data_IF_125637085847
#
_entry.id   IF_125637085847
#
_cell.length_a   1.000
_cell.length_b   1.000
_cell.length_c   1.000
_cell.angle_alpha   90.00
_cell.angle_beta   90.00
_cell.angle_gamma   90.00
#
_symmetry.space_group_name_H-M   'P 1'
#
loop_
_entity.id
_entity.type
_entity.pdbx_description
1 polymer ?
#
# COMPACT_ATOMS: atom_id res chain seq x y z
N UNK A 1 5.58 -26.90 -18.61
CA UNK A 1 6.47 -27.54 -19.31
C UNK A 1 6.43 -27.24 -20.50
N UNK A 2 6.63 -26.21 -21.37
CA UNK A 2 6.15 -26.39 -22.66
C UNK A 2 7.60 -26.78 -23.58
N UNK A 3 7.46 -27.55 -24.08
CA UNK A 3 8.52 -28.18 -25.34
C UNK A 3 8.71 -27.25 -26.59
N UNK A 4 9.89 -26.95 -27.07
CA UNK A 4 10.25 -26.13 -28.03
C UNK A 4 10.47 -26.70 -29.59
N UNK A 5 9.67 -26.51 -30.36
CA UNK A 5 9.75 -26.77 -31.91
C UNK A 5 11.24 -26.80 -31.97
N UNK A 6 11.93 -27.90 -32.69
CA UNK A 6 13.18 -27.97 -33.55
C UNK A 6 12.86 -27.62 -34.85
N UNK A 7 13.35 -25.96 -35.20
CA UNK A 7 13.33 -25.60 -36.48
C UNK A 7 14.07 -24.52 -36.40
N UNK A 8 14.68 -24.81 -37.63
CA UNK A 8 15.88 -23.71 -38.12
C UNK A 8 15.65 -22.22 -38.01
N UNK A 9 16.23 -21.34 -36.63
CA UNK A 9 15.95 -20.65 -36.03
C UNK A 9 17.06 -19.36 -36.46
N UNK A 10 17.73 -19.36 -37.27
CA UNK A 10 18.49 -18.46 -38.37
C UNK A 10 17.37 -17.69 -39.45
N UNK A 11 16.53 -18.54 -40.02
CA UNK A 11 15.24 -18.15 -40.92
C UNK A 11 13.91 -17.34 -40.15
N UNK A 12 13.59 -17.82 -39.27
CA UNK A 12 12.91 -17.33 -38.13
C UNK A 12 13.13 -15.99 -37.58
N UNK A 13 14.27 -15.88 -36.95
CA UNK A 13 14.96 -14.38 -36.67
C UNK A 13 15.14 -13.39 -37.53
N UNK A 14 15.03 -13.99 -38.85
CA UNK A 14 16.02 -12.77 -39.93
C UNK A 14 14.38 -12.47 -39.94
N UNK A 15 12.80 -12.85 -40.33
CA UNK A 15 11.77 -12.86 -40.64
C UNK A 15 11.62 -11.94 -39.36
N UNK A 16 11.27 -12.62 -38.29
CA UNK A 16 10.94 -11.79 -36.90
C UNK A 16 11.54 -9.99 -36.65
N UNK A 17 13.03 -10.06 -37.33
CA UNK A 17 13.48 -8.87 -37.48
C UNK A 17 13.33 -7.90 -38.49
N UNK A 18 13.12 -8.02 -39.47
CA UNK A 18 12.05 -7.72 -40.71
C UNK A 18 10.66 -7.24 -40.38
N UNK A 19 9.97 -8.17 -39.32
CA UNK A 19 8.66 -7.56 -39.38
C UNK A 19 8.30 -6.60 -37.92
N UNK A 20 9.86 -6.58 -37.07
CA UNK A 20 9.85 -5.58 -36.21
C UNK A 20 10.21 -3.99 -36.74
N UNK A 21 10.88 -4.06 -37.26
CA UNK A 21 11.49 -2.60 -38.28
C UNK A 21 10.21 -1.99 -39.17
N UNK A 22 8.65 -2.60 -39.03
CA UNK A 22 7.70 -2.09 -39.59
C UNK A 22 7.04 -1.60 -38.34
N UNK A 23 7.27 -1.72 -37.26
CA UNK A 23 6.05 -1.22 -35.98
C UNK A 23 6.91 -0.62 -35.45
N UNK A 24 7.29 0.98 -35.42
CA UNK A 24 7.93 2.21 -34.92
C UNK A 24 7.54 1.82 -33.35
N UNK A 25 8.25 1.26 -32.27
CA UNK A 25 8.26 1.38 -31.24
C UNK A 25 9.80 1.67 -30.41
N UNK A 26 9.95 2.18 -29.27
CA UNK A 26 10.63 2.73 -28.90
C UNK A 26 12.45 1.27 -28.71
N UNK A 27 11.56 0.15 -28.79
CA UNK A 27 12.82 -1.09 -29.30
C UNK A 27 13.46 -0.48 -30.52
N UNK A 28 12.98 0.14 -31.25
CA UNK A 28 13.64 0.30 -32.52
C UNK A 28 15.42 0.80 -32.14
N UNK A 29 15.65 1.75 -31.48
CA UNK A 29 16.78 2.66 -31.20
C UNK A 29 18.23 1.71 -31.03
N UNK A 30 17.39 0.16 -29.75
CA UNK A 30 18.41 -0.38 -29.30
C UNK A 30 19.08 -1.66 -30.52
N UNK A 31 17.85 -2.05 -32.10
CA UNK A 31 18.45 -2.99 -32.82
C UNK A 31 19.14 -2.33 -33.50
N UNK A 32 19.14 -0.74 -33.82
CA UNK A 32 19.95 -0.12 -34.83
C UNK A 32 21.88 -0.48 -34.20
N UNK A 33 21.60 -0.62 -32.36
CA UNK A 33 23.08 -0.60 -31.24
C UNK A 33 23.73 -1.84 -32.14
N UNK A 34 23.00 -2.81 -32.27
CA UNK A 34 22.76 -4.26 -32.40
C UNK A 34 23.85 -4.90 -33.70
N UNK A 35 23.21 -4.53 -34.37
CA UNK A 35 23.84 -4.09 -35.74
C UNK A 35 25.21 -3.47 -36.37
N UNK A 36 25.21 -3.03 -35.30
CA UNK A 36 26.47 -2.04 -35.87
C UNK A 36 28.45 -2.82 -35.85
N UNK A 37 28.23 -3.43 -34.97
CA UNK A 37 29.23 -4.21 -34.59
C UNK A 37 30.17 -5.64 -34.21
N UNK A 38 28.86 -6.67 -34.73
CA UNK A 38 29.23 -8.04 -34.16
C UNK A 38 29.19 -9.04 -34.63
N UNK A 39 30.08 -9.98 -34.68
CA UNK A 39 29.82 -11.75 -35.58
C UNK A 39 28.70 -12.39 -34.87
N UNK A 40 27.96 -12.93 -35.76
CA UNK A 40 27.03 -13.48 -35.57
C UNK A 40 26.71 -14.54 -33.76
N UNK A 41 27.96 -14.77 -33.29
CA UNK A 41 28.16 -15.59 -31.78
C UNK A 41 28.07 -14.30 -31.06
N UNK A 42 28.58 -13.48 -30.72
CA UNK A 42 28.45 -12.15 -30.61
C UNK A 42 27.64 -11.74 -30.11
N UNK A 43 26.42 -11.38 -31.53
CA UNK A 43 25.29 -11.06 -31.43
C UNK A 43 24.45 -12.28 -30.52
N UNK A 44 23.98 -13.47 -30.81
CA UNK A 44 23.92 -14.51 -29.84
C UNK A 44 23.81 -14.42 -28.51
N UNK A 45 25.10 -13.86 -27.85
CA UNK A 45 25.52 -13.97 -26.09
C UNK A 45 25.15 -12.50 -25.90
N UNK A 46 24.70 -11.35 -26.82
CA UNK A 46 24.14 -10.07 -26.19
C UNK A 46 22.50 -10.45 -26.46
N UNK A 47 22.11 -11.40 -27.27
CA UNK A 47 20.41 -11.73 -27.19
C UNK A 47 20.30 -11.82 -25.88
N UNK A 48 21.11 -13.24 -25.22
CA UNK A 48 20.76 -13.63 -24.22
C UNK A 48 20.84 -12.89 -22.57
N UNK A 49 21.77 -12.30 -23.00
CA UNK A 49 22.34 -11.07 -21.77
C UNK A 49 21.42 -10.58 -21.92
N UNK A 50 20.61 -10.08 -22.78
CA UNK A 50 19.52 -8.82 -22.50
C UNK A 50 18.05 -9.72 -22.61
N UNK A 51 17.50 -10.81 -22.65
CA UNK A 51 16.86 -11.65 -22.30
C UNK A 51 16.47 -11.83 -20.75
N UNK A 52 18.02 -12.32 -20.22
CA UNK A 52 18.05 -12.20 -18.88
C UNK A 52 18.00 -11.17 -18.34
N UNK A 53 18.39 -9.77 -18.63
CA UNK A 53 17.98 -8.42 -17.82
C UNK A 53 16.80 -8.11 -17.90
N UNK A 54 16.01 -8.23 -19.23
CA UNK A 54 14.68 -7.83 -19.13
C UNK A 54 14.20 -8.75 -17.98
N UNK A 55 13.96 -9.83 -18.28
CA UNK A 55 13.41 -11.11 -17.29
C UNK A 55 13.42 -10.28 -15.99
N UNK A 56 14.75 -10.27 -15.52
CA UNK A 56 14.53 -10.14 -14.49
C UNK A 56 14.32 -8.60 -13.94
N UNK A 57 14.70 -7.42 -14.62
CA UNK A 57 13.40 -6.22 -14.39
C UNK A 57 12.21 -7.03 -14.57
N UNK A 58 11.55 -7.65 -15.08
CA UNK A 58 10.07 -7.81 -15.20
C UNK A 58 10.06 -8.42 -14.06
N UNK A 59 10.52 -9.27 -13.55
CA UNK A 59 10.06 -10.39 -12.26
C UNK A 59 10.11 -9.27 -11.12
N UNK A 60 11.20 -8.26 -11.40
CA UNK A 60 11.55 -7.37 -9.92
C UNK A 60 10.13 -6.52 -10.29
N UNK A 61 9.66 -6.07 -11.61
CA UNK A 61 8.36 -5.59 -11.53
C UNK A 61 7.18 -6.10 -10.94
N UNK A 62 6.58 -7.91 -11.52
CA UNK A 62 6.13 -8.23 -10.86
C UNK A 62 5.60 -8.53 -9.61
N UNK A 63 7.24 -8.43 -8.71
CA UNK A 63 7.36 -8.55 -7.52
C UNK A 63 6.62 -7.05 -6.56
N UNK A 64 7.65 -5.79 -7.51
CA UNK A 64 6.57 -4.54 -7.14
C UNK A 64 5.46 -4.50 -7.25
N UNK A 65 4.75 -5.12 -7.95
CA UNK A 65 3.60 -4.78 -8.66
C UNK A 65 2.78 -5.81 -6.97
N UNK A 66 3.21 -6.84 -6.61
CA UNK A 66 2.65 -7.44 -6.00
C UNK A 66 2.32 -7.27 -4.73
N UNK A 67 3.78 -6.43 -4.23
CA UNK A 67 3.68 -6.01 -2.94
C UNK A 67 3.05 -4.80 -3.02
N UNK A 68 3.07 -3.49 -3.91
CA UNK A 68 1.55 -2.68 -4.69
C UNK A 68 0.55 -2.78 -4.11
N UNK A 69 -0.01 -4.41 -4.71
CA UNK A 69 -1.31 -4.23 -4.76
C UNK A 69 -1.58 -5.16 -3.28
N UNK A 70 -0.24 -5.74 -2.87
CA UNK A 70 -0.90 -6.12 -1.45
C UNK A 70 -0.97 -5.44 -0.28
N UNK A 71 -0.26 -3.73 -0.88
CA UNK A 71 -0.10 -2.69 0.22
C UNK A 71 -1.76 -2.18 -0.07
N UNK A 72 -2.26 -1.97 -1.47
CA UNK A 72 -3.53 -1.45 -2.01
C UNK A 72 -4.56 -2.19 -1.89
N UNK A 73 -4.83 -3.77 -2.10
CA UNK A 73 -5.77 -3.99 -1.82
C UNK A 73 -5.46 -5.32 -1.01
N UNK A 74 -5.61 -5.06 0.54
CA UNK A 74 -5.15 -6.17 1.43
C UNK A 74 -6.16 -6.93 1.37
N UNK A 75 -5.66 -8.61 1.74
CA UNK A 75 -6.65 -9.51 1.60
C UNK A 75 -7.68 -9.26 2.52
N UNK A 76 -9.03 -9.52 2.95
CA UNK A 76 -10.24 -9.58 4.05
C UNK A 76 -9.69 -10.66 5.02
N UNK A 77 -9.22 -10.03 6.26
CA UNK A 77 -8.50 -10.71 7.27
C UNK A 77 -9.84 -11.51 8.30
N UNK A 78 -9.63 -13.08 8.56
CA UNK A 78 -10.60 -13.65 8.59
C UNK A 78 -10.31 -13.64 9.90
N UNK A 79 -11.17 -12.47 11.27
CA UNK A 79 -10.85 -12.65 11.88
C UNK A 79 -11.94 -13.08 13.33
N UNK A 80 -11.21 -13.95 14.18
CA UNK A 80 -12.21 -15.19 15.12
C UNK A 80 -12.37 -14.97 16.59
N UNK A 81 -13.43 -15.48 16.82
CA UNK A 81 -13.29 -15.28 18.85
C UNK A 81 -12.83 -14.10 19.21
N UNK A 82 -12.00 -14.02 20.41
CA UNK A 82 -11.74 -13.11 21.25
C UNK A 82 -10.76 -11.85 20.25
N UNK A 83 -10.21 -12.25 18.95
CA UNK A 83 -9.65 -11.47 17.96
C UNK A 83 -10.71 -10.47 17.84
N UNK A 84 -11.07 -11.00 16.75
CA UNK A 84 -12.63 -10.16 16.47
C UNK A 84 -13.18 -9.81 17.56
N UNK A 85 -13.60 -9.37 18.66
CA UNK A 85 -13.92 -8.48 19.89
C UNK A 85 -13.31 -7.87 20.06
N UNK A 86 -11.82 -8.09 20.20
CA UNK A 86 -10.54 -6.85 20.50
C UNK A 86 -10.59 -5.87 19.34
N UNK A 87 -10.41 -6.11 17.73
CA UNK A 87 -10.48 -5.24 17.05
C UNK A 87 -11.79 -4.36 16.80
N UNK A 88 -12.49 -4.69 17.37
CA UNK A 88 -14.34 -4.07 17.30
C UNK A 88 -14.09 -3.49 18.54
N UNK A 89 -13.32 -3.70 19.33
CA UNK A 89 -13.39 -2.59 20.98
C UNK A 89 -12.60 -1.52 20.36
N UNK A 90 -11.59 -1.71 19.43
CA UNK A 90 -10.57 -0.80 19.56
C UNK A 90 -11.13 0.52 18.18
N UNK A 91 -11.44 -0.19 17.63
CA UNK A 91 -12.04 0.08 16.41
C UNK A 91 -13.58 0.83 16.84
N UNK A 92 -14.24 0.79 17.89
CA UNK A 92 -15.32 1.80 18.03
C UNK A 92 -15.01 2.18 19.44
N UNK A 93 -13.85 2.17 20.01
CA UNK A 93 -13.28 3.37 21.34
C UNK A 93 -12.50 4.27 20.82
N UNK A 94 -11.95 3.48 19.24
CA UNK A 94 -10.77 5.40 18.36
C UNK A 94 -11.99 6.03 18.68
N UNK A 95 -11.63 7.19 19.26
CA UNK A 95 -12.17 8.67 19.24
C UNK A 95 -12.18 9.53 18.04
N UNK A 96 -10.77 9.78 18.09
CA UNK A 96 -9.80 9.72 16.45
C UNK A 96 -9.81 9.40 15.02
N UNK A 97 -10.08 8.03 15.09
CA UNK A 97 -9.05 7.33 14.28
C UNK A 97 -7.77 7.72 13.66
N UNK A 98 -6.94 7.76 14.84
CA UNK A 98 -5.21 7.82 14.64
C UNK A 98 -5.42 6.52 15.90
N UNK A 99 -4.09 6.61 15.85
CA UNK A 99 -2.86 5.87 17.08
C UNK A 99 -3.38 6.70 18.33
N UNK A 100 -4.01 5.24 18.82
CA UNK A 100 -4.71 5.10 20.34
C UNK A 100 -4.13 3.85 21.00
N UNK A 101 -3.78 4.44 22.48
CA UNK A 101 -2.46 3.57 23.35
C UNK A 101 -3.64 3.32 24.76
N UNK A 102 -3.77 1.98 24.71
CA UNK A 102 -4.45 1.25 25.57
C UNK A 102 -3.64 0.58 26.41
N UNK A 103 -3.98 0.78 27.96
CA UNK A 103 -3.24 0.29 28.65
C UNK A 103 -3.53 -1.08 28.71
N UNK A 104 -2.90 -2.36 29.02
CA UNK A 104 -3.18 -3.53 29.37
C UNK A 104 -4.26 -3.75 30.14
N UNK A 105 -4.10 -3.26 31.24
CA UNK A 105 -5.35 -3.10 32.81
C UNK A 105 -5.79 -2.81 32.18
N UNK A 106 -6.38 -1.83 31.43
CA UNK A 106 -7.88 -1.12 30.80
C UNK A 106 -8.50 -2.17 30.20
N UNK A 107 -7.73 -2.78 29.47
CA UNK A 107 -8.70 -3.61 28.29
C UNK A 107 -9.50 -4.39 29.39
N UNK A 108 -8.08 -5.19 30.40
CA UNK A 108 -9.01 -6.30 31.71
C UNK A 108 -10.40 -5.69 32.01
N UNK A 109 -10.42 -4.44 32.12
CA UNK A 109 -11.15 -4.08 33.16
C UNK A 109 -12.49 -3.72 32.23
N UNK A 110 -12.41 -3.62 31.09
CA UNK A 110 -13.32 -3.33 29.90
C UNK A 110 -13.79 -4.69 29.78
N UNK A 111 -13.26 -5.65 29.81
CA UNK A 111 -13.68 -6.95 28.85
C UNK A 111 -13.40 -7.54 30.36
N UNK A 112 -14.03 -8.23 31.35
CA UNK A 112 -13.51 -8.71 32.30
C UNK A 112 -13.97 -10.33 32.07
N UNK A 113 -14.56 -11.09 30.86
CA UNK A 113 -14.84 -12.02 30.59
C UNK A 113 -14.47 -13.16 29.82
N UNK A 114 -13.24 -12.21 29.45
CA UNK A 114 -12.01 -12.98 28.57
C UNK A 114 -11.09 -13.15 29.82
N UNK A 115 -11.00 -14.57 29.23
CA UNK A 115 -9.50 -14.94 30.40
C UNK A 115 -8.45 -14.47 29.81
N UNK A 116 -7.33 -14.55 30.78
CA UNK A 116 -6.19 -13.61 30.32
C UNK A 116 -5.59 -14.27 29.38
N UNK A 117 -5.48 -15.74 29.82
CA UNK A 117 -4.32 -16.39 28.52
C UNK A 117 -4.98 -16.45 26.78
N UNK A 118 -6.61 -16.22 26.75
CA UNK A 118 -7.14 -15.83 25.55
C UNK A 118 -7.13 -14.66 24.85
N UNK A 119 -6.56 -13.92 26.26
CA UNK A 119 -6.71 -12.46 25.62
C UNK A 119 -5.36 -11.86 25.37
N UNK A 120 -4.57 -12.67 25.80
CA UNK A 120 -2.98 -12.50 25.34
C UNK A 120 -2.49 -13.48 24.30
N UNK A 121 -3.28 -14.22 23.78
CA UNK A 121 -3.25 -14.86 22.85
C UNK A 121 -4.03 -14.53 21.40
N UNK A 122 -5.08 -13.58 21.50
CA UNK A 122 -5.73 -12.63 20.74
C UNK A 122 -4.96 -11.57 20.39
N UNK A 123 -4.31 -10.69 21.25
CA UNK A 123 -3.64 -9.26 20.92
C UNK A 123 -2.51 -10.05 20.21
N UNK A 124 -1.72 -11.16 20.30
CA UNK A 124 -0.65 -11.73 19.55
C UNK A 124 -0.55 -11.94 18.20
N UNK A 125 -1.94 -12.37 18.18
CA UNK A 125 -2.80 -12.46 16.75
C UNK A 125 -3.02 -11.27 16.00
N UNK A 126 -3.68 -10.32 16.74
CA UNK A 126 -3.65 -9.07 15.99
C UNK A 126 -2.64 -8.54 15.54
N UNK A 127 -1.20 -8.66 16.85
CA UNK A 127 0.25 -8.13 16.28
C UNK A 127 0.74 -8.98 15.13
N UNK A 128 0.36 -9.75 14.87
CA UNK A 128 0.78 -10.73 13.76
C UNK A 128 0.03 -10.39 12.61
N UNK A 129 -1.24 -9.52 12.49
CA UNK A 129 -1.80 -9.26 11.61
C UNK A 129 -1.45 -7.67 11.39
N UNK A 130 -0.58 -7.23 12.09
CA UNK A 130 -0.37 -5.78 11.53
C UNK A 130 -1.72 -4.93 12.33
N UNK A 131 -2.22 -4.90 12.68
CA UNK A 131 -3.74 -4.36 13.31
C UNK A 131 -3.38 -3.65 14.39
N UNK A 132 -2.39 -4.07 14.96
CA UNK A 132 -1.86 -3.63 16.72
C UNK A 132 -0.19 -3.34 16.90
N UNK A 133 0.34 -2.65 17.31
CA UNK A 133 1.22 -3.35 18.17
C UNK A 133 1.56 -3.51 19.65
N UNK A 134 2.26 -4.05 19.72
CA UNK A 134 2.31 -4.86 21.49
C UNK A 134 4.08 -4.17 21.61
N UNK A 135 3.67 -3.04 22.80
CA UNK A 135 4.43 -2.89 23.59
C UNK A 135 4.96 -4.04 24.94
N UNK A 136 5.97 -4.14 25.02
CA UNK A 136 6.01 -5.13 26.27
C UNK A 136 7.33 -4.48 27.60
N UNK A 137 7.33 -4.71 28.46
CA UNK A 137 7.81 -4.32 29.84
C UNK A 137 8.55 -5.61 30.59
N UNK A 138 8.65 -5.35 31.53
CA UNK A 138 9.66 -6.51 32.31
C UNK A 138 8.28 -7.23 32.93
N UNK A 139 7.38 -6.54 33.21
CA UNK A 139 6.18 -7.40 33.76
C UNK A 139 5.16 -8.13 32.87
N UNK A 140 4.93 -7.81 31.61
CA UNK A 140 4.32 -8.40 30.52
C UNK A 140 3.74 -7.09 29.46
N UNK A 141 2.74 -7.12 28.71
CA UNK A 141 2.24 -6.20 27.80
C UNK A 141 2.04 -4.73 28.70
N UNK A 142 2.94 -3.90 27.91
CA UNK A 142 3.01 -2.43 28.73
C UNK A 142 1.64 -1.66 28.61
N UNK A 143 1.48 -1.83 26.81
CA UNK A 143 0.31 -0.74 26.27
C UNK A 143 0.42 -1.34 24.88
N UNK A 144 -0.88 -1.61 24.60
CA UNK A 144 -0.87 -1.68 22.98
C UNK A 144 -1.58 -0.09 21.96
N UNK A 145 -1.35 -0.26 20.52
CA UNK A 145 -1.67 0.64 19.89
C UNK A 145 -1.96 0.35 17.97
N UNK A 146 -3.11 0.95 18.08
CA UNK A 146 -3.92 0.92 16.85
C UNK A 146 -3.05 1.35 15.73
N UNK A 147 -2.73 0.12 14.47
CA UNK A 147 -2.45 0.84 13.58
C UNK A 147 -3.12 1.29 12.30
N UNK A 148 -2.98 1.48 11.19
CA UNK A 148 -3.85 2.01 10.04
C UNK A 148 -4.34 0.75 9.82
N UNK A 149 -3.96 -0.43 9.75
CA UNK A 149 -4.80 -1.45 8.96
C UNK A 149 -5.63 -2.36 9.64
N UNK A 150 -5.41 -1.96 11.17
CA UNK A 150 -6.82 -1.99 11.92
C UNK A 150 -8.16 -1.32 11.31
N UNK A 151 -8.00 -0.02 11.16
CA UNK A 151 -8.66 1.31 10.81
C UNK A 151 -9.44 0.89 8.78
N UNK A 152 -8.06 0.47 8.44
CA UNK A 152 -8.99 -0.32 7.12
C UNK A 152 -9.54 -1.64 6.97
N UNK A 153 -8.96 -2.25 7.59
CA UNK A 153 -9.83 -3.95 7.94
C UNK A 153 -11.00 -3.76 8.31
N UNK A 154 -10.75 -3.25 9.68
CA UNK A 154 -12.29 -3.39 10.72
C UNK A 154 -13.40 -1.85 10.61
N UNK A 155 -12.86 -0.84 10.13
CA UNK A 155 -14.21 0.29 10.03
C UNK A 155 -14.89 -0.03 9.24
N UNK A 156 -14.91 -0.49 7.85
CA UNK A 156 -15.69 -0.87 6.80
C UNK A 156 -16.79 -2.38 7.12
N UNK A 157 -16.65 -3.20 7.87
CA UNK A 157 -17.98 -3.55 8.65
C UNK A 157 -18.46 -3.21 9.65
N UNK A 158 -17.60 -2.54 10.56
CA UNK A 158 -17.81 -1.91 11.79
C UNK A 158 -18.96 -1.00 12.11
N UNK A 159 -18.28 0.48 11.42
CA UNK A 159 -18.29 1.65 11.17
C UNK A 159 -19.26 1.97 9.88
N UNK A 160 -19.10 0.81 8.90
CA UNK A 160 -19.52 1.51 7.54
C UNK A 160 -18.83 2.50 6.76
N UNK A 161 -17.70 3.19 7.46
CA UNK A 161 -16.87 4.26 6.50
C UNK A 161 -15.99 3.28 5.93
N UNK A 162 -15.49 3.44 5.03
CA UNK A 162 -14.00 2.70 4.25
C UNK A 162 -13.46 3.91 4.01
N UNK A 163 -11.82 3.78 5.13
CA UNK A 163 -10.91 4.43 4.68
C UNK A 163 -10.49 4.84 3.52
N UNK A 164 -10.26 3.77 2.91
CA UNK A 164 -9.51 3.81 1.08
C UNK A 164 -10.27 4.62 0.41
N UNK A 165 -12.36 4.35 0.45
CA UNK A 165 -12.87 4.92 -0.63
C UNK A 165 -12.92 6.28 0.31
N UNK A 166 -12.56 6.56 0.89
CA UNK A 166 -12.60 8.12 1.63
C UNK A 166 -11.54 8.91 1.49
N UNK A 167 -10.06 8.17 1.71
CA UNK A 167 -8.84 8.45 0.51
C UNK A 167 -8.93 8.90 -0.65
N UNK A 168 -9.90 8.18 -1.49
CA UNK A 168 -10.10 8.20 -2.64
C UNK A 168 -11.10 9.58 -3.09
N UNK A 169 -11.61 9.84 -1.94
CA UNK A 169 -12.80 10.99 -2.31
C UNK A 169 -11.67 12.18 -1.92
N UNK A 170 -10.76 12.13 -1.10
CA UNK A 170 -9.85 13.30 -0.64
C UNK A 170 -8.64 13.63 -1.52
N UNK A 171 -8.49 12.71 -2.15
CA UNK A 171 -7.33 12.73 -3.51
C UNK A 171 -8.23 13.64 -4.51
N UNK A 172 -9.11 13.46 -5.16
CA UNK A 172 -10.23 13.86 -5.98
C UNK A 172 -10.30 15.21 -5.07
N UNK A 173 -10.64 15.85 -4.06
CA UNK A 173 -10.38 17.24 -3.52
C UNK A 173 -9.43 17.75 -3.86
N UNK A 174 -8.22 17.46 -3.47
CA UNK A 174 -7.00 17.61 -3.67
C UNK A 174 -6.68 18.09 -4.83
N UNK A 175 -6.98 17.50 -6.03
CA UNK A 175 -7.02 17.78 -7.23
C UNK A 175 -7.14 18.56 -7.98
N UNK A 176 -8.78 18.79 -7.56
CA UNK A 176 -9.67 19.43 -7.90
C UNK A 176 -9.12 21.26 -7.17
N UNK A 177 -8.88 20.90 -5.72
CA UNK A 177 -8.78 22.45 -4.92
C UNK A 177 -7.73 22.05 -4.48
N UNK A 178 -6.64 22.99 -4.42
CA UNK A 178 -5.19 22.65 -3.81
C UNK A 178 -5.21 23.10 -2.24
N UNK A 179 -5.84 24.29 -2.14
CA UNK A 179 -5.83 24.55 -0.71
C UNK A 179 -6.63 23.83 0.33
N UNK A 180 -7.45 22.61 -0.37
CA UNK A 180 -8.03 20.95 0.38
C UNK A 180 -6.64 20.46 0.89
N UNK A 181 -5.31 20.86 -0.02
CA UNK A 181 -4.18 19.59 0.84
C UNK A 181 -3.81 20.16 2.13
N UNK A 182 -4.46 21.48 3.02
CA UNK A 182 -4.25 21.34 3.96
C UNK A 182 -5.81 20.47 4.62
N UNK A 183 -5.30 19.82 5.98
CA UNK A 183 -5.98 19.00 6.67
C UNK A 183 -7.57 19.89 7.48
N UNK A 184 -6.65 21.11 7.98
CA UNK A 184 -8.00 22.02 8.58
C UNK A 184 -9.01 22.28 7.52
N UNK A 185 -8.66 22.76 6.70
CA UNK A 185 -9.40 23.29 5.56
C UNK A 185 -10.62 22.71 4.77
N UNK A 186 -9.49 20.93 4.52
CA UNK A 186 -10.87 20.01 4.16
C UNK A 186 -11.22 19.20 5.84
N UNK A 187 -11.20 19.51 6.59
CA UNK A 187 -12.47 19.14 7.95
C UNK A 187 -13.53 19.78 7.65
N UNK A 188 -13.28 21.15 7.28
CA UNK A 188 -14.38 22.41 7.52
C UNK A 188 -15.32 21.92 6.37
N UNK A 189 -14.48 21.53 4.73
CA UNK A 189 -15.24 21.58 3.94
C UNK A 189 -16.18 20.10 3.45
N UNK A 190 -15.18 19.16 4.54
CA UNK A 190 -16.38 18.06 4.09
C UNK A 190 -17.44 17.62 5.48
N UNK A 191 -17.16 18.49 6.54
CA UNK A 191 -17.75 18.22 7.69
C UNK A 191 -17.79 17.33 8.46
N UNK A 192 -16.57 16.22 7.92
CA UNK A 192 -16.53 14.58 8.68
C UNK A 192 -15.83 15.16 10.05
N UNK A 193 -16.55 13.86 10.91
CA UNK A 193 -15.97 13.69 11.67
C UNK A 193 -14.64 13.45 12.09
N UNK A 194 -13.76 13.78 12.87
CA UNK A 194 -12.17 13.24 13.03
C UNK A 194 -12.47 11.84 12.92
N UNK A 195 -12.80 11.16 13.31
CA UNK A 195 -12.48 9.32 13.73
C UNK A 195 -12.99 9.11 12.05
N UNK A 196 -13.53 9.39 11.29
CA UNK A 196 -13.68 9.47 9.82
C UNK A 196 -12.49 9.59 8.96
N UNK A 197 -12.26 10.92 9.22
CA UNK A 197 -11.65 11.73 8.52
C UNK A 197 -9.87 11.11 8.52
N UNK A 198 -9.50 10.74 9.83
CA UNK A 198 -8.05 11.04 10.04
C UNK A 198 -7.71 9.21 9.63
N UNK A 199 -8.20 8.29 9.90
CA UNK A 199 -7.85 7.00 8.99
C UNK A 199 -7.61 7.36 7.41
N UNK A 200 -8.50 8.14 6.52
CA UNK A 200 -8.06 8.45 5.64
C UNK A 200 -6.78 9.05 5.09
N UNK A 201 -6.89 10.18 6.16
CA UNK A 201 -5.63 11.00 6.15
C UNK A 201 -4.14 10.00 6.66
N UNK A 202 -4.10 9.39 7.40
CA UNK A 202 -3.10 8.33 7.48
C UNK A 202 -3.01 6.94 6.58
N UNK A 203 -3.71 6.62 5.61
CA UNK A 203 -4.00 5.94 4.51
C UNK A 203 -3.14 6.76 3.40
N UNK A 204 -2.86 8.20 2.90
CA UNK A 204 -2.97 9.06 1.91
C UNK A 204 -1.76 9.53 2.63
N UNK A 205 -0.82 9.18 4.02
CA UNK A 205 0.24 9.56 4.71
C UNK A 205 1.13 8.74 4.52
N UNK A 206 0.71 7.50 4.86
CA UNK A 206 1.64 6.42 4.92
C UNK A 206 1.88 5.00 3.70
N UNK A 207 0.56 5.47 2.66
CA UNK A 207 0.46 4.23 1.84
C UNK A 207 0.67 5.14 0.63
N UNK A 208 -0.33 6.40 0.19
CA UNK A 208 -0.60 6.46 -1.14
C UNK A 208 0.80 8.00 -1.24
N UNK A 209 0.98 8.68 -0.15
CA UNK A 209 2.32 9.96 -1.21
C UNK A 209 3.55 9.56 -0.03
N UNK A 210 4.31 9.61 -0.70
CA UNK A 210 5.79 9.71 -0.23
C UNK A 210 6.11 10.41 0.71
N UNK A 211 6.86 9.76 1.45
CA UNK A 211 7.10 10.27 3.16
C UNK A 211 7.64 11.62 3.09
N UNK A 212 7.98 12.24 2.62
CA UNK A 212 8.11 13.91 2.08
C UNK A 212 7.53 14.42 1.48
N UNK A 213 5.97 14.18 1.41
CA UNK A 213 5.15 14.95 0.85
C UNK A 213 3.91 15.84 1.35
N UNK A 214 4.53 15.43 3.30
CA UNK A 214 3.15 15.54 4.03
C UNK A 214 4.17 16.76 4.84
N UNK A 215 3.51 17.52 6.09
CA UNK A 215 3.70 18.18 7.29
C UNK A 215 4.35 17.51 8.06
N UNK A 216 5.68 17.61 8.49
CA UNK A 216 5.95 16.96 9.81
C UNK A 216 6.10 17.10 11.24
N UNK A 217 4.88 18.17 11.36
CA UNK A 217 3.85 18.91 12.42
C UNK A 217 3.33 17.73 12.98
N UNK A 218 3.96 17.61 14.36
CA UNK A 218 3.09 16.94 15.20
C UNK A 218 1.51 17.73 15.73
N UNK A 219 0.62 16.88 15.31
CA UNK A 219 -0.88 17.72 15.80
C UNK A 219 -1.48 16.67 16.80
N UNK A 220 -2.60 17.11 17.77
CA UNK A 220 -3.41 16.07 18.38
C UNK A 220 -4.35 15.92 17.83
N UNK A 221 -4.98 16.03 16.79
CA UNK A 221 -6.08 15.82 15.87
C UNK A 221 -5.83 15.14 14.69
N UNK A 222 -4.46 15.37 14.54
CA UNK A 222 -4.48 14.83 12.80
C UNK A 222 -3.35 13.95 12.61
N UNK A 223 -3.32 12.70 11.71
CA UNK A 223 -1.34 12.20 11.17
C UNK A 223 -0.82 13.40 10.65
N UNK A 224 -1.37 14.27 10.13
CA UNK A 224 -0.40 15.47 8.88
C UNK A 224 -1.30 16.83 9.08
N UNK A 225 -0.58 17.59 9.11
CA UNK A 225 -1.74 18.87 9.09
C UNK A 225 -1.86 19.46 7.49
N UNK A 226 -0.68 18.86 6.70
CA UNK A 226 -1.00 18.99 5.20
C UNK A 226 -0.15 18.33 4.23
N UNK A 227 -0.60 18.23 3.04
CA UNK A 227 0.14 17.50 1.83
C UNK A 227 0.60 18.61 1.46
N UNK A 228 1.78 18.19 0.39
CA UNK A 228 2.57 18.83 -0.73
C UNK A 228 1.97 18.13 -2.28
N UNK A 229 1.57 18.59 -2.66
CA UNK A 229 0.33 18.32 -4.19
C UNK A 229 1.14 19.10 -4.92
N UNK A 230 2.69 18.72 -5.62
CA UNK A 230 3.59 18.83 -7.08
C UNK A 230 2.74 17.98 -7.78
N UNK A 231 3.37 18.56 -9.13
CA UNK A 231 3.07 17.93 -10.58
C UNK A 231 3.06 16.08 -10.53
N UNK A 232 4.13 15.64 -9.64
CA UNK A 232 4.81 14.19 -9.35
C UNK A 232 3.46 13.35 -8.48
N UNK A 233 2.82 13.95 -7.38
CA UNK A 233 1.99 14.12 -6.38
C UNK A 233 0.48 14.06 -7.30
N UNK A 234 0.13 14.66 -7.72
CA UNK A 234 -1.13 14.45 -8.37
C UNK A 234 -0.80 14.15 -9.84
N UNK A 235 0.34 12.97 -10.02
CA UNK A 235 0.12 11.86 -10.67
C UNK A 235 -0.13 10.89 -10.24
N UNK A 236 0.34 10.60 -8.77
CA UNK A 236 0.40 9.37 -7.75
C UNK A 236 -1.18 9.85 -7.53
N UNK A 237 -1.36 10.96 -7.29
CA UNK A 237 -3.85 10.42 -6.29
C UNK A 237 -4.16 10.22 -8.18
N UNK A 238 -4.06 10.36 -9.10
CA UNK A 238 -4.59 10.48 -10.38
C UNK A 238 -4.82 8.70 -10.15
N UNK A 239 -3.45 8.08 -10.27
CA UNK A 239 -3.10 6.97 -10.60
C UNK A 239 -3.90 6.00 -8.97
N UNK A 240 -4.09 6.27 -7.90
CA UNK A 240 -4.91 5.80 -6.96
C UNK A 240 -6.44 5.89 -6.86
N UNK A 241 -6.52 6.92 -7.63
CA UNK A 241 -8.05 6.82 -7.91
C UNK A 241 -8.52 6.26 -9.22
N UNK A 242 -7.62 5.72 -9.89
CA UNK A 242 -8.35 4.67 -11.59
C UNK A 242 -8.13 3.16 -10.80
N UNK A 243 -7.07 2.59 -9.80
CA UNK A 243 -7.15 1.74 -8.97
C UNK A 243 -8.04 0.84 -7.77
#
# INVERSE_FOLDING_TARGET
MIDLPNRDKRKEFTRALLKSIAQATPISAVAAEFFGYLSPSDLENEILRWQEDITSKVNSHDELLTIHDSILNPPPIELIGVAKDLAIYFTQNSKKGMFNIYGYSDITKELPAIEKQALDEALHELEQLGLINISQSLNGISHISSTINLHISVDPPVLGNNPIEDAKTISSLMLNNEELSSIVKLEKHLGWDLRRLNPAIWYLKDVVLPENKHSKTLHPDYPTTSFIIGSGERLILKQFLNG
#
